data_IF_548982066279
#
_entry.id   IF_548982066279
#
_cell.length_a   1.000
_cell.length_b   1.000
_cell.length_c   1.000
_cell.angle_alpha   90.00
_cell.angle_beta   90.00
_cell.angle_gamma   90.00
#
_symmetry.space_group_name_H-M   'P 1'
#
loop_
_entity.id
_entity.type
_entity.pdbx_description
1 polymer ?
#
# COMPACT_ATOMS: atom_id res chain seq x y z
N UNK A 1 -6.84 -10.90 8.08
CA UNK A 1 -7.31 -11.93 9.24
C UNK A 1 -6.20 -12.48 9.74
N UNK A 2 -6.45 -12.57 11.03
CA UNK A 2 -5.71 -12.78 11.99
C UNK A 2 -5.43 -13.91 12.29
N UNK A 3 -4.68 -14.90 12.13
CA UNK A 3 -5.11 -15.91 13.15
C UNK A 3 -4.31 -16.77 14.44
N UNK A 4 -3.64 -15.85 14.72
CA UNK A 4 -3.02 -15.89 16.49
C UNK A 4 -4.21 -15.43 16.94
N UNK A 5 -4.00 -16.34 18.23
CA UNK A 5 -4.83 -16.32 19.70
C UNK A 5 -4.40 -16.42 20.81
N UNK A 6 -4.47 -15.68 22.11
CA UNK A 6 -3.77 -15.74 22.81
C UNK A 6 -3.79 -17.19 23.11
N UNK A 7 -2.98 -17.52 23.85
CA UNK A 7 -2.57 -18.76 24.92
C UNK A 7 -3.69 -18.83 26.35
N UNK A 8 -3.90 -17.28 27.10
CA UNK A 8 -4.28 -17.78 28.22
C UNK A 8 -5.93 -17.41 27.99
N UNK A 9 -6.35 -16.61 26.99
CA UNK A 9 -7.77 -16.39 26.48
C UNK A 9 -8.03 -15.98 25.17
N UNK A 10 -8.42 -17.41 24.92
CA UNK A 10 -8.67 -17.74 23.46
C UNK A 10 -9.50 -16.50 22.46
N UNK A 11 -10.33 -15.38 23.09
CA UNK A 11 -11.15 -14.47 23.00
C UNK A 11 -10.83 -13.48 22.50
N UNK A 12 -8.96 -12.94 23.04
CA UNK A 12 -8.15 -12.33 22.64
C UNK A 12 -6.98 -12.83 21.79
N UNK A 13 -7.28 -11.80 20.54
CA UNK A 13 -6.07 -11.77 19.36
C UNK A 13 -5.07 -11.08 19.73
N UNK A 14 -4.15 -11.23 18.61
CA UNK A 14 -2.78 -10.28 18.34
C UNK A 14 -3.18 -9.34 17.84
N UNK A 15 -4.72 -8.69 17.14
CA UNK A 15 -5.00 -7.37 16.88
C UNK A 15 -6.45 -7.66 16.99
N UNK A 16 -6.39 -6.58 17.93
CA UNK A 16 -8.39 -6.11 18.25
C UNK A 16 -8.92 -4.89 17.68
N UNK A 17 -9.93 -4.41 17.58
CA UNK A 17 -11.23 -3.47 17.03
C UNK A 17 -10.95 -2.64 18.67
N UNK A 18 -10.27 -1.19 18.66
CA UNK A 18 -10.36 -0.64 20.31
C UNK A 18 -11.47 0.81 19.70
N UNK A 19 -11.70 1.85 20.35
CA UNK A 19 -11.78 3.19 20.25
C UNK A 19 -10.98 3.64 20.01
N UNK A 20 -11.27 4.75 18.70
CA UNK A 20 -10.22 5.33 17.67
C UNK A 20 -9.71 6.67 18.85
N UNK A 21 -10.65 7.01 19.53
CA UNK A 21 -10.32 8.46 20.35
C UNK A 21 -9.54 8.10 21.33
N UNK A 22 -9.39 6.97 21.87
CA UNK A 22 -8.79 6.39 23.33
C UNK A 22 -6.90 6.48 22.60
N UNK A 23 -6.65 6.47 21.39
CA UNK A 23 -5.30 5.08 20.93
C UNK A 23 -4.47 6.39 20.42
N UNK A 24 -5.37 7.62 19.53
CA UNK A 24 -4.71 8.24 18.50
C UNK A 24 -3.40 8.79 18.90
N UNK A 25 -3.74 9.40 19.87
CA UNK A 25 -1.93 10.34 20.65
C UNK A 25 -1.03 9.27 20.73
N UNK A 26 -1.39 8.57 21.16
CA UNK A 26 -0.12 7.29 21.42
C UNK A 26 0.12 6.74 20.20
N UNK A 27 -0.77 6.08 19.27
CA UNK A 27 -0.35 5.37 18.21
C UNK A 27 0.39 5.99 16.78
N UNK A 28 0.05 7.73 17.09
CA UNK A 28 0.87 8.64 16.26
C UNK A 28 1.94 8.66 16.67
N UNK A 29 2.89 8.71 17.95
CA UNK A 29 3.93 8.52 18.54
C UNK A 29 4.65 7.23 18.12
N UNK A 30 3.89 6.13 18.12
CA UNK A 30 4.71 5.06 17.67
C UNK A 30 4.81 5.27 16.17
N UNK A 31 3.62 5.31 15.72
CA UNK A 31 3.73 5.33 13.89
C UNK A 31 4.77 6.58 13.21
N UNK A 32 5.56 7.75 13.70
CA UNK A 32 6.15 8.48 13.92
C UNK A 32 7.70 7.87 14.27
N UNK A 33 7.48 7.13 15.01
CA UNK A 33 8.84 6.41 15.39
C UNK A 33 9.14 5.33 14.33
N UNK A 34 8.30 4.35 13.82
CA UNK A 34 8.12 3.43 12.83
C UNK A 34 8.55 4.02 11.40
N UNK A 35 7.94 5.59 11.11
CA UNK A 35 8.41 5.94 9.82
C UNK A 35 9.90 6.61 10.18
N UNK A 36 10.54 6.18 10.94
CA UNK A 36 11.92 6.43 11.11
C UNK A 36 12.67 5.72 11.04
N UNK A 37 12.62 3.91 11.31
CA UNK A 37 13.15 2.66 10.94
C UNK A 37 13.68 2.39 9.81
N UNK A 38 15.18 2.28 9.15
CA UNK A 38 15.33 1.68 7.98
C UNK A 38 14.79 0.85 7.30
N UNK A 39 14.59 1.28 6.13
CA UNK A 39 13.81 0.43 5.17
C UNK A 39 14.73 -0.81 4.55
N UNK A 40 14.23 -1.83 4.81
CA UNK A 40 14.89 -3.39 4.20
C UNK A 40 15.09 -3.38 2.57
N UNK A 41 16.35 -3.22 2.61
CA UNK A 41 16.52 -3.51 0.66
C UNK A 41 15.96 -4.73 0.08
N UNK A 42 15.13 -4.67 -1.05
CA UNK A 42 14.72 -5.87 -1.55
C UNK A 42 15.46 -7.23 -1.84
N UNK A 43 16.89 -6.66 -2.25
CA UNK A 43 18.25 -7.38 -2.45
C UNK A 43 18.02 -8.78 -1.70
N UNK A 44 18.16 -8.21 -0.34
CA UNK A 44 18.47 -9.35 0.89
C UNK A 44 17.33 -10.41 1.60
N UNK A 45 16.23 -9.98 0.32
CA UNK A 45 15.22 -11.14 0.92
C UNK A 45 15.12 -12.39 -0.05
N UNK A 46 15.80 -13.84 0.43
CA UNK A 46 15.82 -14.45 -0.41
C UNK A 46 14.93 -15.04 -0.87
N UNK A 47 13.86 -15.28 -0.02
CA UNK A 47 12.37 -15.64 -1.09
C UNK A 47 11.25 -14.59 -1.03
N UNK A 48 10.76 -14.33 -1.94
CA UNK A 48 9.10 -13.70 -1.60
C UNK A 48 7.85 -14.92 -1.41
N UNK A 49 7.54 -15.03 -0.45
CA UNK A 49 6.34 -15.21 0.18
C UNK A 49 4.88 -14.68 0.59
N UNK A 50 4.38 -14.44 1.53
CA UNK A 50 3.28 -13.98 2.30
C UNK A 50 3.97 -13.07 3.09
N UNK A 51 4.70 -13.31 3.99
CA UNK A 51 5.34 -12.87 5.03
C UNK A 51 6.18 -11.46 4.34
N UNK A 52 7.41 -11.91 3.69
CA UNK A 52 8.60 -11.20 2.97
C UNK A 52 8.05 -10.10 2.12
N UNK A 53 6.85 -10.28 1.43
CA UNK A 53 6.55 -9.15 0.42
C UNK A 53 5.56 -7.67 1.17
N UNK A 54 5.51 -8.53 2.12
CA UNK A 54 4.60 -7.30 3.44
C UNK A 54 6.10 -6.52 4.33
N UNK A 55 7.17 -7.05 3.67
CA UNK A 55 8.39 -6.17 4.10
C UNK A 55 8.72 -4.78 3.23
N UNK A 56 8.42 -5.11 1.97
CA UNK A 56 9.18 -4.67 0.38
C UNK A 56 7.92 -3.23 0.82
N UNK A 57 8.33 -2.03 0.32
CA UNK A 57 7.21 -0.83 1.07
C UNK A 57 6.56 -1.09 -0.12
N UNK A 58 5.59 -0.90 0.30
CA UNK A 58 4.05 -0.41 -0.76
C UNK A 58 4.21 1.08 -1.12
N UNK A 59 4.21 0.79 -2.76
CA UNK A 59 3.87 2.48 -3.33
C UNK A 59 2.67 2.69 -3.62
N UNK A 60 1.49 2.03 -3.05
CA UNK A 60 0.29 2.24 -3.40
C UNK A 60 -0.45 2.60 -1.82
N UNK A 61 -0.51 3.58 -1.01
CA UNK A 61 -1.17 3.63 0.14
C UNK A 61 -2.19 4.78 0.31
N UNK A 62 -3.11 4.70 1.34
CA UNK A 62 -4.08 5.76 2.17
C UNK A 62 -4.97 6.45 1.07
N UNK A 63 -5.57 5.34 -0.14
CA UNK A 63 -6.39 5.46 -1.09
C UNK A 63 -7.55 5.86 -0.50
N UNK A 64 -8.11 6.97 -1.04
CA UNK A 64 -10.06 6.68 -1.20
C UNK A 64 -10.90 5.79 -1.53
N UNK A 65 -10.24 4.82 -1.47
CA UNK A 65 -11.17 3.88 -1.57
C UNK A 65 -12.59 3.20 -0.55
N UNK A 66 -13.27 2.71 -0.28
CA UNK A 66 -14.22 2.79 0.92
C UNK A 66 -13.94 1.63 1.57
N UNK A 67 -14.22 1.69 2.69
CA UNK A 67 -13.30 1.04 4.00
C UNK A 67 -13.99 -0.71 3.50
N UNK A 68 -12.50 -1.32 3.84
CA UNK A 68 -12.61 -2.96 3.46
C UNK A 68 -12.47 -3.09 2.12
N UNK A 69 -12.24 -2.26 0.88
CA UNK A 69 -12.70 -2.23 -0.37
C UNK A 69 -11.55 -3.50 -1.00
N UNK A 70 -11.93 -4.56 -1.41
CA UNK A 70 -11.41 -5.93 -2.07
C UNK A 70 -10.35 -5.77 -2.89
N UNK A 71 -10.61 -4.51 -4.01
CA UNK A 71 -9.20 -4.19 -4.93
C UNK A 71 -8.46 -4.01 -4.85
N UNK A 72 -7.94 -3.04 -3.47
CA UNK A 72 -7.14 -2.37 -2.93
C UNK A 72 -5.87 -3.12 -2.31
N UNK A 73 -5.68 -4.53 -1.98
CA UNK A 73 -4.98 -5.16 -1.22
C UNK A 73 -4.35 -5.92 -2.63
N UNK A 74 -4.98 -5.92 -3.47
CA UNK A 74 -3.94 -6.59 -5.28
C UNK A 74 -3.25 -5.81 -4.99
N UNK A 75 -3.70 -4.03 -5.52
CA UNK A 75 -2.74 -3.68 -6.39
C UNK A 75 -1.85 -2.67 -5.24
N UNK A 76 -1.66 -3.19 -4.31
CA UNK A 76 -0.95 -3.22 -3.15
C UNK A 76 0.73 -3.56 -3.58
N UNK A 77 -0.33 -5.14 -3.36
CA UNK A 77 0.58 -6.07 -3.51
C UNK A 77 1.46 -6.14 -5.31
N UNK A 78 0.84 -6.16 -6.12
CA UNK A 78 1.62 -5.90 -7.49
C UNK A 78 2.43 -4.81 -7.16
N UNK A 79 1.99 -3.68 -6.50
CA UNK A 79 3.22 -2.22 -6.63
C UNK A 79 4.27 -3.12 -5.90
N UNK A 80 4.16 -3.28 -4.66
CA UNK A 80 5.51 -4.36 -4.13
C UNK A 80 6.62 -5.34 -4.72
N UNK A 81 5.84 -5.79 -5.64
CA UNK A 81 6.26 -6.81 -6.24
C UNK A 81 6.83 -6.40 -7.75
N UNK A 82 6.41 -5.34 -8.41
CA UNK A 82 7.01 -4.32 -9.71
C UNK A 82 6.89 -3.64 -9.75
N UNK A 83 6.33 -2.64 -8.93
CA UNK A 83 6.29 -1.36 -8.57
C UNK A 83 7.49 -0.46 -9.40
N UNK A 84 8.76 -0.09 -9.44
CA UNK A 84 9.77 0.13 -10.25
C UNK A 84 9.87 0.43 -11.60
N UNK A 85 9.33 -1.09 -12.50
CA UNK A 85 8.93 -0.81 -13.94
C UNK A 85 7.68 -0.89 -14.35
N UNK A 86 6.70 -0.67 -13.19
CA UNK A 86 4.98 -1.59 -13.67
C UNK A 86 4.26 0.03 -14.40
N UNK A 87 4.34 0.13 -15.55
CA UNK A 87 3.06 0.89 -15.83
C UNK A 87 1.63 0.85 -15.71
N UNK A 88 0.95 1.71 -15.06
CA UNK A 88 -0.48 1.19 -14.63
C UNK A 88 -1.51 2.29 -15.58
N UNK A 89 -2.05 1.58 -16.59
CA UNK A 89 -3.15 1.99 -17.57
C UNK A 89 -4.56 1.60 -16.86
N UNK A 90 -5.13 2.20 -16.78
CA UNK A 90 -6.32 2.38 -15.57
C UNK A 90 -7.46 2.15 -16.58
N UNK A 91 -8.47 1.46 -17.04
CA UNK A 91 -9.94 1.94 -16.90
C UNK A 91 -10.30 2.43 -16.11
N UNK A 92 -11.38 3.45 -16.67
CA UNK A 92 -12.38 4.29 -16.02
C UNK A 92 -13.37 3.30 -14.91
N UNK A 93 -13.22 3.57 -13.76
CA UNK A 93 -14.00 2.76 -12.72
C UNK A 93 -13.70 3.37 -11.50
N UNK A 94 -13.46 2.55 -10.39
CA UNK A 94 -13.53 2.64 -9.08
C UNK A 94 -12.26 2.72 -8.93
N UNK A 95 -11.08 2.12 -9.90
CA UNK A 95 -9.61 2.09 -9.64
C UNK A 95 -9.07 3.42 -10.07
N UNK A 96 -10.04 3.97 -11.11
CA UNK A 96 -9.84 5.09 -11.61
C UNK A 96 -9.72 6.32 -10.46
N UNK A 97 -11.02 6.07 -9.68
CA UNK A 97 -11.16 7.23 -8.60
C UNK A 97 -11.06 7.23 -7.75
N UNK A 98 -10.39 5.69 -6.95
CA UNK A 98 -9.70 6.01 -5.83
C UNK A 98 -7.69 6.17 -6.26
N UNK A 99 -7.66 5.93 -7.14
CA UNK A 99 -6.24 6.06 -8.16
C UNK A 99 -5.44 7.06 -8.29
N UNK A 100 -6.76 8.23 -9.08
CA UNK A 100 -6.14 9.40 -9.35
C UNK A 100 -7.60 10.36 -9.22
N UNK A 101 -8.08 10.55 -8.51
CA UNK A 101 -8.62 11.98 -8.17
C UNK A 101 -8.35 12.80 -8.03
N UNK A 102 -7.65 14.06 -8.38
CA UNK A 102 -7.10 15.11 -8.22
C UNK A 102 -7.89 15.77 -7.13
N UNK A 103 -7.30 16.38 -5.81
CA UNK A 103 -5.59 16.62 -5.22
C UNK A 103 -5.18 15.72 -5.21
N UNK A 104 -6.21 14.46 -4.10
CA UNK A 104 -5.19 13.22 -3.67
C UNK A 104 -4.59 12.88 -4.44
N UNK A 105 -3.58 12.53 -4.93
CA UNK A 105 -2.96 11.47 -5.90
C UNK A 105 -2.14 10.55 -4.65
N UNK A 106 -2.42 9.07 -5.09
CA UNK A 106 -1.11 8.36 -4.30
C UNK A 106 0.05 8.23 -4.53
N UNK A 107 0.41 9.33 -3.96
CA UNK A 107 2.00 9.23 -3.98
C UNK A 107 2.70 8.96 -2.09
N UNK A 108 3.54 8.46 -1.69
CA UNK A 108 3.86 7.99 0.03
C UNK A 108 3.82 9.45 0.47
N UNK A 109 3.84 9.65 1.59
CA UNK A 109 3.90 10.83 2.22
C UNK A 109 5.35 11.47 2.34
N UNK A 110 6.44 10.49 2.18
CA UNK A 110 7.85 10.78 2.52
C UNK A 110 8.66 11.00 0.96
N UNK A 111 7.34 10.81 -0.17
CA UNK A 111 8.12 11.39 -1.08
C UNK A 111 7.90 12.73 -1.37
N UNK A 112 8.83 13.20 -1.01
CA UNK A 112 8.51 14.96 -1.47
C UNK A 112 9.25 15.18 -3.19
N UNK A 113 8.91 15.46 -4.12
CA UNK A 113 9.50 15.91 -5.16
C UNK A 113 10.99 15.54 -4.93
N UNK A 114 10.74 14.50 -5.40
CA UNK A 114 12.04 13.52 -6.71
C UNK A 114 11.38 12.99 -7.53
N UNK A 115 10.53 12.80 -8.79
CA UNK A 115 10.74 12.10 -10.19
C UNK A 115 12.27 11.46 -10.50
N UNK A 116 12.45 10.49 -9.24
CA UNK A 116 13.24 9.84 -9.69
C UNK A 116 13.03 8.53 -10.60
N UNK A 117 13.67 8.59 -11.61
CA UNK A 117 13.30 7.07 -12.66
C UNK A 117 12.78 5.93 -12.11
N UNK A 118 12.16 5.64 -12.45
CA UNK A 118 10.80 4.32 -11.96
C UNK A 118 9.75 4.25 -11.31
N UNK A 119 9.35 5.83 -11.36
CA UNK A 119 7.35 5.61 -10.53
C UNK A 119 6.76 4.84 -11.37
N UNK A 120 5.99 4.25 -10.88
CA UNK A 120 4.88 3.79 -11.80
C UNK A 120 3.77 4.89 -11.76
N UNK A 121 3.89 5.81 -13.20
CA UNK A 121 2.69 6.71 -13.47
C UNK A 121 1.12 5.94 -14.33
N UNK A 122 0.52 6.24 -13.15
CA UNK A 122 -1.07 5.83 -13.06
C UNK A 122 -1.35 6.71 -14.23
N UNK A 123 -1.63 6.54 -15.60
CA UNK A 123 -2.31 7.41 -16.88
C UNK A 123 -3.82 6.47 -17.06
N UNK A 124 -4.91 7.46 -16.94
CA UNK A 124 -6.43 7.48 -17.42
C UNK A 124 -6.45 6.55 -18.38
N UNK A 125 -6.96 6.07 -19.01
CA UNK A 125 -6.37 5.46 -20.91
C UNK A 125 -7.81 4.24 -21.11
N UNK A 126 -8.50 4.71 -21.91
CA UNK A 126 -9.19 3.46 -22.86
C UNK A 126 -8.18 2.53 -22.84
N UNK A 127 -9.07 1.24 -23.24
CA UNK A 127 -8.73 -0.09 -23.30
C UNK A 127 -7.54 -0.20 -24.34
N UNK A 128 -7.39 0.62 -25.69
CA UNK A 128 -6.90 0.89 -26.59
C UNK A 128 -5.55 1.04 -26.49
N UNK A 129 -5.40 1.93 -25.44
CA UNK A 129 -3.82 2.96 -25.11
C UNK A 129 -2.66 1.36 -24.59
N UNK A 130 -2.69 0.58 -23.67
CA UNK A 130 -2.09 -0.26 -22.79
C UNK A 130 -1.28 -0.95 -24.50
N UNK A 131 -1.68 -1.48 -25.53
CA UNK A 131 -1.67 -2.07 -26.46
C UNK A 131 -0.18 -0.99 -27.54
N UNK A 132 -0.52 0.00 -27.54
CA UNK A 132 0.55 1.33 -27.93
C UNK A 132 1.79 1.36 -26.93
N UNK A 133 1.87 0.93 -25.61
CA UNK A 133 2.65 1.12 -24.32
C UNK A 133 3.78 -0.20 -24.42
N UNK A 134 3.16 -1.20 -25.10
CA UNK A 134 3.84 -2.42 -25.17
C UNK A 134 5.12 -2.62 -26.25
#
# INVERSE_FOLDING_TARGET
MCPAKDRQNPEIKAINMMSRLEHVEEEKVNYDFFLNLPEIDRSKLERIDIRTSQLITPLFEYSGACSGCGETPYIKLLTQLYGDRMLIANATGCSSIYGGNLPSTLTPPTLTVAVRHGQTRCLKITPNLAWASA
#
